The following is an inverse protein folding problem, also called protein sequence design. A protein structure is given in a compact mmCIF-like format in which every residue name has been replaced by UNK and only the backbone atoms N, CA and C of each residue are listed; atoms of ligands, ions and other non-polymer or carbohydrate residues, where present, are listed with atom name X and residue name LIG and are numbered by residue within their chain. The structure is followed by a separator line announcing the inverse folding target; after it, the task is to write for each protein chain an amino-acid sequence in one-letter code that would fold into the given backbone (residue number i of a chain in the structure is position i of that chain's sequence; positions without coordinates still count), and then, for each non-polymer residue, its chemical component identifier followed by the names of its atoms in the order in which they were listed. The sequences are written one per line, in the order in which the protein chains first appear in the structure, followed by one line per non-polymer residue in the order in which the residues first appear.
data_IF_895931546535
#
_entry.id   IF_895931546535
#
_cell.length_a   1.000
_cell.length_b   1.000
_cell.length_c   1.000
_cell.angle_alpha   90.00
_cell.angle_beta   90.00
_cell.angle_gamma   90.00
#
_symmetry.space_group_name_H-M   'P 1'
#
loop_
_entity.id
_entity.type
_entity.pdbx_description
1 polymer ?
#
# COMPACT_ATOMS: atom_id res chain seq x y z
N UNK A 1 0.55 3.45 -14.33
CA UNK A 1 0.36 3.36 -13.29
C UNK A 1 1.42 4.13 -12.40
N UNK A 2 2.58 3.64 -12.28
CA UNK A 2 4.08 4.18 -11.43
C UNK A 2 3.88 5.40 -11.73
N UNK A 3 3.85 6.24 -13.10
CA UNK A 3 4.42 7.53 -13.30
C UNK A 3 3.17 8.36 -13.19
N UNK A 4 1.95 8.06 -12.85
CA UNK A 4 1.38 9.07 -12.63
C UNK A 4 0.74 8.96 -11.04
N UNK A 5 1.13 7.72 -10.70
CA UNK A 5 1.07 8.07 -9.05
C UNK A 5 1.96 9.12 -8.71
N UNK A 6 3.46 9.13 -8.76
CA UNK A 6 4.49 9.60 -8.25
C UNK A 6 4.29 11.25 -8.39
N UNK A 7 3.75 11.71 -9.94
CA UNK A 7 3.16 12.78 -10.48
C UNK A 7 1.97 13.64 -9.41
N UNK A 8 1.11 12.41 -9.01
CA UNK A 8 0.11 12.86 -7.92
C UNK A 8 -0.01 12.48 -6.61
N UNK A 9 1.16 11.90 -6.33
CA UNK A 9 1.36 11.59 -4.71
C UNK A 9 2.86 12.23 -4.70
N UNK A 10 2.96 13.29 -4.81
CA UNK A 10 4.78 13.56 -4.84
C UNK A 10 5.38 13.29 -3.58
N UNK A 11 4.45 13.41 -2.31
CA UNK A 11 5.48 13.08 -1.35
C UNK A 11 3.88 12.17 -0.41
N UNK A 12 3.40 11.85 -0.72
CA UNK A 12 2.30 10.33 -0.17
C UNK A 12 3.00 9.23 -0.49
N UNK A 13 2.94 8.33 0.73
CA UNK A 13 3.36 6.90 0.44
C UNK A 13 2.35 6.29 -0.04
N UNK A 14 3.01 4.97 -0.81
CA UNK A 14 1.77 4.45 -1.55
C UNK A 14 2.89 2.91 -2.28
N UNK A 15 2.05 1.81 -1.75
CA UNK A 15 2.76 0.50 -2.54
C UNK A 15 1.77 0.21 -3.81
N UNK A 16 2.50 -0.80 -4.59
CA UNK A 16 1.39 -1.76 -5.87
C UNK A 16 1.56 -3.16 -5.28
N UNK A 17 0.73 -3.59 -5.32
CA UNK A 17 0.40 -5.18 -5.25
C UNK A 17 -0.21 -5.76 -6.38
N UNK A 18 0.10 -7.23 -7.03
CA UNK A 18 -0.58 -7.83 -7.74
C UNK A 18 -1.49 -9.03 -7.10
N UNK A 19 -2.69 -8.93 -6.25
CA UNK A 19 -2.67 -9.79 -5.91
C UNK A 19 -3.59 -11.20 -6.37
N UNK A 20 -3.67 -10.80 -8.01
CA UNK A 20 -4.26 -11.95 -8.64
C UNK A 20 -2.99 -12.63 -9.15
N UNK A 21 -1.43 -12.87 -8.62
CA UNK A 21 -0.76 -13.81 -8.53
C UNK A 21 -0.10 -13.89 -6.96
N UNK A 22 -1.25 -13.36 -6.46
CA UNK A 22 -0.45 -13.40 -4.56
C UNK A 22 0.55 -12.70 -4.18
N UNK A 23 0.53 -11.66 -5.13
CA UNK A 23 2.56 -10.53 -4.70
C UNK A 23 2.16 -9.64 -4.00
N UNK A 24 2.58 -9.70 -2.61
CA UNK A 24 2.70 -8.06 -2.01
C UNK A 24 0.96 -8.06 -1.03
N UNK A 25 0.63 -9.19 -0.49
CA UNK A 25 -0.06 -9.46 -0.05
C UNK A 25 0.17 -8.71 1.51
N UNK A 26 1.04 -9.10 1.97
CA UNK A 26 1.48 -8.55 3.53
C UNK A 26 2.27 -7.08 3.47
N UNK A 27 2.58 -7.14 2.42
CA UNK A 27 3.06 -5.51 2.09
C UNK A 27 2.08 -4.45 1.91
N UNK A 28 0.97 -5.05 1.60
CA UNK A 28 -0.40 -3.71 1.76
C UNK A 28 -0.81 -3.89 2.84
N UNK A 29 -1.10 -5.07 3.76
CA UNK A 29 -0.99 -5.60 5.24
C UNK A 29 -0.37 -4.64 6.21
N UNK A 30 0.92 -4.63 5.75
CA UNK A 30 1.77 -3.72 6.78
C UNK A 30 1.97 -2.21 5.80
N UNK A 31 1.37 -1.91 5.43
CA UNK A 31 1.28 -0.77 4.61
C UNK A 31 0.09 0.00 5.05
N UNK A 32 -0.76 -0.88 5.43
CA UNK A 32 -2.14 0.02 6.35
C UNK A 32 -2.03 -0.04 7.50
N UNK A 33 -1.50 -0.87 8.28
CA UNK A 33 -1.57 -0.49 9.78
C UNK A 33 -0.27 0.32 10.47
N UNK A 34 1.10 0.18 9.25
CA UNK A 34 2.03 1.32 9.40
C UNK A 34 1.22 3.14 8.74
N UNK A 35 1.04 3.44 7.77
CA UNK A 35 0.10 4.48 7.35
C UNK A 35 -1.25 4.84 7.05
N UNK A 36 -2.12 3.55 7.38
CA UNK A 36 -3.53 4.06 7.60
C UNK A 36 -3.47 3.76 9.33
N UNK A 37 -2.82 3.55 9.89
CA UNK A 37 -3.27 3.38 11.63
C UNK A 37 -4.04 2.07 11.75
N UNK A 38 -4.36 1.32 11.67
CA UNK A 38 -4.91 1.03 11.35
C UNK A 38 -4.87 -0.71 12.68
N UNK A 39 -5.41 -0.40 13.88
CA UNK A 39 -5.07 -1.89 14.63
C UNK A 39 -6.46 -2.71 14.87
N UNK A 40 -5.69 -4.39 14.87
CA UNK A 40 -6.57 -4.95 15.21
C UNK A 40 -7.09 -4.84 16.30
N UNK A 41 -8.20 -5.07 16.91
CA UNK A 41 -9.03 -5.12 18.02
C UNK A 41 -9.99 -6.89 18.35
N UNK A 42 -8.75 -7.38 19.05
CA UNK A 42 -9.10 -8.88 19.73
C UNK A 42 -10.79 -8.83 20.36
#
# INVERSE_FOLDING_TARGET
MEQDTQRMRPTKPYVFTNLKESKGLDTIIDFILTEGMLEFHS
#
